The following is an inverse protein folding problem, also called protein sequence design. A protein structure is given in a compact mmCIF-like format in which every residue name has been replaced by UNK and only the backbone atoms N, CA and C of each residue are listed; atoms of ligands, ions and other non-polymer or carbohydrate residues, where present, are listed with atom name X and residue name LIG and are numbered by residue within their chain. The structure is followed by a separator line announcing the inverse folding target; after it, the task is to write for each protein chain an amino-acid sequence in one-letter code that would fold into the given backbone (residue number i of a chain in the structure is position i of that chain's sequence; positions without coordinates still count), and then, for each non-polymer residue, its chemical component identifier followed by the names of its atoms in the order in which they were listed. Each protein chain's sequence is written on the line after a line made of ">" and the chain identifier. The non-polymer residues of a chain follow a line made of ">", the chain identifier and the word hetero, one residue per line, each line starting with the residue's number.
data_IF_390621962417
#
_entry.id   IF_390621962417
#
_cell.length_a   1.000
_cell.length_b   1.000
_cell.length_c   1.000
_cell.angle_alpha   90.00
_cell.angle_beta   90.00
_cell.angle_gamma   90.00
#
_symmetry.space_group_name_H-M   'P 1'
#
loop_
_entity.id
_entity.type
_entity.pdbx_description
1 polymer ?
#
# COMPACT_ATOMS: atom_id res chain seq x y z
N UNK A 1 43.90 3.74 -13.14
CA UNK A 1 43.27 5.07 -12.10
C UNK A 1 41.59 4.16 -12.48
N UNK A 2 41.76 3.29 -11.23
CA UNK A 2 40.29 2.50 -11.09
C UNK A 2 39.72 3.72 -10.40
N UNK A 3 38.45 4.57 -10.68
CA UNK A 3 37.66 4.96 -9.92
C UNK A 3 36.73 4.05 -9.48
N UNK A 4 36.45 3.54 -8.05
CA UNK A 4 35.69 2.69 -7.29
C UNK A 4 33.79 3.25 -8.00
N UNK A 5 32.88 2.42 -8.70
CA UNK A 5 32.11 1.95 -9.01
C UNK A 5 31.42 1.63 -7.34
N UNK A 6 31.49 0.99 -6.64
CA UNK A 6 30.53 0.46 -5.81
C UNK A 6 30.44 1.06 -4.54
N UNK A 7 30.25 2.55 -4.17
CA UNK A 7 30.16 3.08 -3.39
C UNK A 7 28.46 3.54 -4.19
N UNK A 8 27.91 3.88 -4.81
CA UNK A 8 26.86 4.83 -5.07
C UNK A 8 25.82 3.49 -5.13
N UNK A 9 25.94 1.96 -5.33
CA UNK A 9 24.39 0.93 -5.12
C UNK A 9 24.47 0.76 -3.55
N UNK A 10 25.39 1.11 -2.50
CA UNK A 10 24.86 0.68 -1.06
C UNK A 10 24.20 1.55 -0.29
N UNK A 11 24.27 2.96 -1.09
CA UNK A 11 23.62 3.89 -0.51
C UNK A 11 22.29 4.38 -1.05
N UNK A 12 22.26 4.28 -2.47
CA UNK A 12 20.84 3.99 -3.15
C UNK A 12 19.68 2.89 -2.53
N UNK A 13 20.54 1.59 -2.28
CA UNK A 13 19.59 0.53 -1.93
C UNK A 13 18.75 0.90 -0.68
N UNK A 14 20.00 1.42 0.43
CA UNK A 14 19.48 2.03 1.90
C UNK A 14 18.39 3.04 1.83
N UNK A 15 18.63 4.17 0.84
CA UNK A 15 17.13 4.95 0.99
C UNK A 15 16.01 4.26 0.29
N UNK A 16 15.97 3.28 -0.71
CA UNK A 16 14.81 2.87 -1.16
C UNK A 16 14.48 1.72 0.08
N UNK A 17 14.90 1.14 0.85
CA UNK A 17 14.47 0.48 2.09
C UNK A 17 13.37 1.30 3.10
N UNK A 18 14.31 2.35 2.85
CA UNK A 18 13.70 3.06 4.46
C UNK A 18 12.33 4.05 3.54
N UNK A 19 12.11 4.37 2.30
CA UNK A 19 11.19 4.63 1.65
C UNK A 19 10.14 3.85 1.34
N UNK A 20 10.59 2.10 1.59
CA UNK A 20 9.58 1.27 1.37
C UNK A 20 8.90 1.47 2.51
N UNK A 21 9.65 1.16 3.85
CA UNK A 21 9.31 0.83 4.91
C UNK A 21 8.21 2.03 5.64
N UNK A 22 8.69 3.59 5.27
CA UNK A 22 7.60 4.66 5.70
C UNK A 22 6.18 4.21 4.74
N UNK A 23 6.31 3.93 3.51
CA UNK A 23 5.37 3.70 2.43
C UNK A 23 4.51 2.65 3.14
N UNK A 24 4.64 1.48 4.03
CA UNK A 24 4.07 0.71 4.25
C UNK A 24 3.33 1.06 5.86
N UNK A 25 4.14 2.02 6.48
CA UNK A 25 3.37 2.56 8.03
C UNK A 25 2.47 3.54 6.97
N UNK A 26 2.43 4.53 6.14
CA UNK A 26 1.29 5.57 5.83
C UNK A 26 0.25 4.33 4.92
N UNK A 27 0.55 2.88 4.46
CA UNK A 27 -0.59 2.55 4.15
C UNK A 27 -1.38 1.67 5.48
N UNK A 28 -0.67 1.92 6.43
CA UNK A 28 -1.10 1.43 7.71
C UNK A 28 -2.37 2.19 8.54
N UNK A 29 -1.47 3.35 7.84
CA UNK A 29 -2.42 4.48 8.96
C UNK A 29 -3.64 4.58 8.15
N UNK A 30 -3.56 4.85 6.56
CA UNK A 30 -4.74 5.28 5.88
C UNK A 30 -5.37 3.89 5.63
N UNK A 31 -5.32 2.53 6.06
CA UNK A 31 -6.24 1.73 5.99
C UNK A 31 -6.75 1.12 7.18
N UNK A 32 -5.83 1.17 8.45
CA UNK A 32 -6.17 0.80 9.53
C UNK A 32 -6.86 1.64 10.74
N UNK A 33 -6.39 2.92 10.62
CA UNK A 33 -6.43 4.16 11.82
C UNK A 33 -8.48 4.62 11.22
N UNK A 34 -8.41 4.97 12.14
CA UNK A 34 -10.06 6.14 12.03
C UNK A 34 -9.79 7.21 11.78
N UNK A 35 -10.83 7.91 11.56
CA UNK A 35 -10.81 9.41 10.97
C UNK A 35 -10.18 10.33 12.60
N UNK A 36 -10.85 9.25 13.55
CA UNK A 36 -10.56 9.84 14.88
C UNK A 36 -8.95 9.90 15.63
N UNK A 37 -8.34 9.04 15.18
CA UNK A 37 -6.90 8.65 15.47
C UNK A 37 -6.25 9.47 15.18
N UNK A 38 -6.25 10.53 14.17
CA UNK A 38 -5.33 11.71 13.81
C UNK A 38 -6.09 12.64 13.72
N UNK A 39 -5.23 13.83 14.54
CA UNK A 39 -5.07 14.92 15.44
C UNK A 39 -5.20 16.14 14.19
N UNK A 40 -5.82 16.87 14.05
CA UNK A 40 -6.27 17.82 12.88
C UNK A 40 -6.91 17.33 11.98
N UNK A 41 -7.75 16.88 11.88
CA UNK A 41 -8.09 15.56 10.32
C UNK A 41 -9.71 15.36 10.38
N UNK A 42 -10.06 16.07 9.06
CA UNK A 42 -11.79 15.92 8.95
C UNK A 42 -12.23 15.29 8.51
N UNK A 43 -11.20 13.97 8.19
CA UNK A 43 -12.01 12.66 7.74
C UNK A 43 -12.31 12.61 6.13
N UNK A 44 -11.93 13.57 5.49
CA UNK A 44 -11.76 13.19 3.91
C UNK A 44 -10.87 12.43 3.07
N UNK A 45 -9.36 12.33 3.87
CA UNK A 45 -8.38 11.77 3.18
C UNK A 45 -8.12 10.06 3.22
N UNK A 46 -8.99 9.44 4.52
CA UNK A 46 -9.36 8.17 4.44
C UNK A 46 -10.28 7.42 3.42
N UNK A 47 -9.60 6.75 2.71
CA UNK A 47 -10.81 5.89 1.63
C UNK A 47 -11.82 5.37 2.44
N UNK A 48 -13.02 5.37 1.73
CA UNK A 48 -14.35 4.89 2.40
C UNK A 48 -14.20 3.44 1.68
N UNK A 49 -13.58 2.50 2.52
CA UNK A 49 -12.96 1.35 2.33
C UNK A 49 -14.85 0.01 2.39
N UNK A 50 -15.69 0.60 3.57
CA UNK A 50 -16.35 0.11 4.00
C UNK A 50 -17.34 0.03 2.67
N UNK A 51 -17.45 1.47 1.55
CA UNK A 51 -18.26 1.33 0.60
C UNK A 51 -18.50 0.63 -0.48
N UNK A 52 -17.42 -0.13 -0.54
CA UNK A 52 -16.85 -1.66 -1.43
C UNK A 52 -17.39 -2.74 -0.79
N UNK A 53 -16.78 -2.94 0.88
CA UNK A 53 -17.77 -4.39 1.16
C UNK A 53 -19.05 -4.04 0.66
N UNK A 54 -20.04 -3.36 0.93
CA UNK A 54 -21.38 -2.99 1.24
C UNK A 54 -22.13 -2.81 -0.30
N UNK A 55 -21.17 -2.43 -1.01
CA UNK A 55 -21.84 -2.14 -2.70
C UNK A 55 -21.92 -3.41 -3.56
N UNK A 56 -23.68 -3.67 -3.51
CA UNK A 56 -23.88 -5.17 -4.51
C UNK A 56 -23.04 -5.07 -5.81
N UNK A 57 -22.63 -3.86 -6.35
CA UNK A 57 -21.75 -4.01 -7.90
C UNK A 57 -20.55 -2.99 -8.43
N UNK A 58 -19.71 -3.09 -7.03
CA UNK A 58 -18.63 -2.93 -7.22
C UNK A 58 -17.56 -4.11 -7.75
N UNK A 59 -17.00 -4.02 -8.95
CA UNK A 59 -15.61 -4.76 -9.19
C UNK A 59 -14.73 -4.77 -8.82
N UNK A 60 -13.81 -5.71 -8.83
CA UNK A 60 -12.50 -5.23 -8.17
C UNK A 60 -11.69 -4.26 -8.79
N UNK A 61 -11.87 -3.94 -10.32
CA UNK A 61 -11.57 -2.94 -11.02
C UNK A 61 -11.47 -1.69 -10.41
N UNK A 62 -13.07 -1.26 -9.91
CA UNK A 62 -13.13 0.02 -9.86
C UNK A 62 -12.27 -0.35 -8.19
N UNK A 63 -12.46 -0.65 -7.13
CA UNK A 63 -11.78 -1.08 -5.96
C UNK A 63 -10.43 -0.73 -6.44
N UNK A 64 -9.80 -1.34 -7.44
CA UNK A 64 -8.67 -1.14 -7.34
C UNK A 64 -8.25 0.33 -7.90
N UNK A 65 -8.82 0.72 -8.86
CA UNK A 65 -8.47 2.47 -9.24
C UNK A 65 -9.03 3.27 -8.02
N UNK A 66 -9.67 2.85 -7.17
CA UNK A 66 -9.77 3.69 -6.04
C UNK A 66 -9.02 3.63 -4.68
N UNK A 67 -8.10 2.68 -4.86
CA UNK A 67 -7.22 2.27 -3.99
C UNK A 67 -5.85 2.78 -4.59
N UNK A 68 -5.50 3.05 -5.60
CA UNK A 68 -4.49 3.40 -6.63
C UNK A 68 -4.72 5.07 -6.13
N UNK A 69 -5.98 5.65 -6.36
CA UNK A 69 -5.85 7.13 -6.44
C UNK A 69 -5.90 7.60 -4.75
N UNK A 70 -6.14 6.88 -4.10
CA UNK A 70 -6.28 7.05 -2.65
C UNK A 70 -4.68 6.98 -2.01
N UNK A 71 -4.05 6.43 -2.44
CA UNK A 71 -2.76 5.71 -2.31
C UNK A 71 -1.53 7.08 -3.04
N UNK A 72 -2.22 7.58 -4.16
CA UNK A 72 -1.22 8.57 -4.84
C UNK A 72 -1.54 9.96 -4.51
N UNK A 73 -2.83 10.07 -3.64
CA UNK A 73 -2.92 11.11 -3.33
C UNK A 73 -2.47 11.77 -1.94
N UNK A 74 -2.71 10.04 -0.83
CA UNK A 74 -2.39 10.57 0.08
C UNK A 74 -1.17 9.64 0.74
N UNK A 75 -0.51 9.66 0.10
CA UNK A 75 0.90 8.40 0.42
C UNK A 75 2.64 8.77 -0.10
N UNK A 76 2.93 9.59 0.48
CA UNK A 76 4.46 10.48 -0.09
C UNK A 76 5.45 9.86 -0.84
N UNK A 77 5.50 8.73 -0.04
CA UNK A 77 6.05 7.87 -0.50
C UNK A 77 5.99 6.88 -1.68
N UNK A 78 4.64 7.20 -1.91
CA UNK A 78 4.34 6.43 -3.50
C UNK A 78 4.65 6.34 -4.24
N UNK A 79 5.64 7.70 -4.77
CA UNK A 79 6.36 7.86 -5.91
C UNK A 79 7.97 7.89 -6.19
N UNK A 80 8.28 7.39 -4.80
CA UNK A 80 9.56 6.79 -4.88
C UNK A 80 9.80 5.27 -5.76
N UNK A 81 9.02 4.52 -6.00
CA UNK A 81 9.36 3.51 -6.72
C UNK A 81 7.95 2.82 -7.17
N UNK A 82 8.04 1.73 -7.96
CA UNK A 82 7.00 0.92 -8.72
C UNK A 82 6.45 -0.03 -7.66
N UNK A 83 5.16 0.20 -7.11
CA UNK A 83 4.13 -0.59 -6.53
C UNK A 83 2.80 -0.82 -7.53
N UNK A 84 2.82 -2.65 -7.06
CA UNK A 84 1.37 -2.86 -7.35
C UNK A 84 0.31 -2.94 -5.73
N UNK A 85 -1.62 -3.04 -6.25
CA UNK A 85 -2.25 -3.48 -5.24
C UNK A 85 -2.59 -4.76 -6.29
N UNK A 86 -2.99 -5.87 -5.53
CA UNK A 86 -4.65 -6.98 -6.06
C UNK A 86 -5.19 -6.65 -4.64
N UNK A 87 -6.31 -7.09 -5.29
CA UNK A 87 -7.40 -6.79 -4.91
C UNK A 87 -8.71 -8.39 -4.59
N UNK A 88 -8.82 -8.67 -3.69
CA UNK A 88 -9.65 -10.00 -3.39
C UNK A 88 -11.09 -9.29 -2.20
N UNK A 89 -11.74 -9.79 -3.00
CA UNK A 89 -13.29 -10.42 -2.18
C UNK A 89 -13.25 -11.56 -1.47
N UNK A 90 -13.02 -12.02 -0.42
CA UNK A 90 -13.18 -13.50 0.35
C UNK A 90 -14.19 -13.08 0.77
N UNK A 91 -14.71 -14.37 1.61
CA UNK A 91 -15.76 -14.66 2.31
C UNK A 91 -14.93 -15.34 3.30
N UNK A 92 -15.77 -14.67 4.79
CA UNK A 92 -14.75 -15.14 5.94
C UNK A 92 -15.65 -16.71 6.71
N UNK A 93 -15.08 -16.82 7.81
CA UNK A 93 -15.87 -18.20 8.19
C UNK A 93 -18.02 -18.33 8.36
N UNK A 94 -18.15 -17.14 8.73
CA UNK A 94 -19.70 -16.45 8.53
C UNK A 94 -20.53 -15.83 7.58
N UNK A 95 -19.96 -15.71 6.29
CA UNK A 95 -20.11 -15.69 5.23
C UNK A 95 -20.15 -13.82 4.79
N UNK A 96 -19.36 -13.55 5.61
CA UNK A 96 -19.37 -11.40 5.46
C UNK A 96 -18.11 -11.70 4.92
N UNK A 97 -18.54 -10.60 3.82
CA UNK A 97 -17.37 -10.06 2.73
C UNK A 97 -16.27 -9.42 3.53
N UNK A 98 -14.83 -10.10 3.12
CA UNK A 98 -13.91 -9.53 3.66
C UNK A 98 -13.04 -8.61 2.34
N UNK A 99 -12.23 -7.36 2.38
CA UNK A 99 -11.54 -7.05 1.33
C UNK A 99 -10.52 -7.46 1.89
N UNK A 100 -9.62 -7.92 0.78
CA UNK A 100 -7.98 -8.12 1.11
C UNK A 100 -7.33 -7.70 -0.03
N UNK A 101 -6.49 -6.40 0.68
CA UNK A 101 -5.17 -6.10 -0.15
C UNK A 101 -4.18 -6.33 -0.26
N UNK A 102 -3.41 -6.39 -1.27
CA UNK A 102 -1.94 -7.33 -1.01
C UNK A 102 -1.08 -6.00 -1.97
N UNK A 103 -0.60 -5.40 -1.11
CA UNK A 103 0.67 -4.25 -1.74
C UNK A 103 1.68 -4.97 -2.16
N UNK A 104 2.55 -4.66 -3.20
CA UNK A 104 3.82 -4.95 -3.40
C UNK A 104 4.70 -3.96 -4.18
N UNK A 105 6.30 -4.33 -3.41
CA UNK A 105 6.95 -3.08 -4.14
C UNK A 105 8.34 -4.11 -4.71
N UNK A 106 7.95 -3.62 -6.12
CA UNK A 106 9.29 -4.18 -7.05
C UNK A 106 10.71 -3.85 -6.46
N UNK A 107 11.39 -3.94 -5.91
CA UNK A 107 13.11 -3.23 -5.51
C UNK A 107 13.94 -3.52 -6.65
N UNK A 108 14.15 -3.01 -7.42
CA UNK A 108 15.58 -2.92 -8.38
C UNK A 108 17.14 -3.23 -7.79
N UNK A 109 17.59 -4.37 -7.63
CA UNK A 109 19.09 -4.25 -7.52
C UNK A 109 19.35 -5.46 -6.26
N UNK A 110 18.35 -6.34 -5.62
CA UNK A 110 18.93 -7.00 -4.54
C UNK A 110 18.95 -8.65 -5.25
N UNK A 111 20.12 -9.22 -5.50
CA UNK A 111 19.65 -10.71 -6.17
C UNK A 111 19.84 -11.90 -5.55
N UNK A 112 18.32 -11.51 -4.54
CA UNK A 112 17.51 -12.31 -3.51
C UNK A 112 16.18 -12.36 -3.32
N UNK A 113 15.60 -10.86 -3.14
CA UNK A 113 14.38 -10.27 -2.55
C UNK A 113 13.98 -9.30 -3.42
N UNK A 114 13.47 -9.19 -5.19
CA UNK A 114 12.87 -8.49 -5.83
C UNK A 114 11.63 -7.95 -5.34
N UNK A 115 10.99 -8.54 -4.61
CA UNK A 115 9.29 -7.93 -4.07
C UNK A 115 9.11 -7.81 -3.07
N UNK A 116 8.75 -6.69 -2.02
CA UNK A 116 8.67 -7.10 -0.59
C UNK A 116 6.63 -6.56 -0.59
N UNK A 117 6.07 -7.46 0.27
CA UNK A 117 4.33 -7.25 0.32
C UNK A 117 4.18 -6.95 1.49
N UNK A 118 2.92 -6.38 1.82
CA UNK A 118 2.12 -6.30 2.76
C UNK A 118 0.76 -6.28 2.49
N UNK A 119 0.01 -7.33 3.15
CA UNK A 119 -1.59 -7.32 2.88
C UNK A 119 -2.20 -6.77 4.69
N UNK A 120 -3.66 -6.13 3.67
CA UNK A 120 -4.42 -5.80 4.47
C UNK A 120 -5.95 -6.25 4.87
N UNK A 121 -6.76 -6.36 5.72
CA UNK A 121 -7.83 -7.35 5.57
C UNK A 121 -8.80 -5.88 5.95
N UNK A 122 -9.44 -6.32 5.48
CA UNK A 122 -10.55 -4.47 5.80
C UNK A 122 -12.77 -5.63 5.87
N UNK A 123 -12.88 -5.70 6.86
CA UNK A 123 -14.47 -6.07 7.22
C UNK A 123 -14.78 -7.49 8.35
N UNK A 124 -14.33 -6.97 9.37
CA UNK A 124 -14.71 -7.21 10.67
C UNK A 124 -16.03 -6.35 10.96
#
# INVERSE_FOLDING_TARGET
>A
MDINLAENSVKDNLFIDEDVDLFFQELGILFQSKPTDVYGYDGTDFPNLKQYVFSKWVNNYQIKNGIIKSVSENCYHATSFKWDVQVNLLKDNFGKDILHLIFSVNLIGAASKNRVEKQFLIGS
#
